data_IF_332745032898
#
_entry.id   IF_332745032898
#
_cell.length_a   1.000
_cell.length_b   1.000
_cell.length_c   1.000
_cell.angle_alpha   90.00
_cell.angle_beta   90.00
_cell.angle_gamma   90.00
#
_symmetry.space_group_name_H-M   'P 1'
#
loop_
_entity.id
_entity.type
_entity.pdbx_description
1 polymer ?
#
# COMPACT_ATOMS: atom_id res chain seq x y z
N UNK A 1 -7.76 -9.63 30.21
CA UNK A 1 -7.72 -8.53 31.07
C UNK A 1 -7.77 -7.22 31.75
N UNK A 2 -7.35 -6.69 32.11
CA UNK A 2 -6.95 -5.56 33.32
C UNK A 2 -7.97 -4.85 32.46
N UNK A 3 -7.11 -4.23 30.84
CA UNK A 3 -8.24 -3.23 30.70
C UNK A 3 -9.20 -3.04 29.79
N UNK A 4 -9.94 -4.65 29.55
CA UNK A 4 -11.27 -4.57 29.45
C UNK A 4 -12.47 -4.54 30.33
N UNK A 5 -11.44 -4.62 31.42
CA UNK A 5 -12.46 -4.47 32.98
C UNK A 5 -12.46 -3.14 33.01
N UNK A 6 -11.54 -1.93 32.92
CA UNK A 6 -11.29 -0.52 33.23
C UNK A 6 -12.42 0.06 32.11
N UNK A 7 -12.70 -0.42 31.07
CA UNK A 7 -13.37 -0.22 29.72
C UNK A 7 -14.82 0.02 29.99
N UNK A 8 -15.11 -1.29 30.47
CA UNK A 8 -16.62 -1.72 30.93
C UNK A 8 -16.75 -0.84 32.68
N UNK A 9 -15.67 -0.77 33.24
CA UNK A 9 -16.44 0.12 34.71
C UNK A 9 -16.40 2.15 34.39
N UNK A 10 -15.84 1.83 33.00
CA UNK A 10 -15.79 3.50 32.28
C UNK A 10 -17.54 3.37 31.54
N UNK A 11 -18.04 2.81 31.55
CA UNK A 11 -19.23 2.50 30.59
C UNK A 11 -19.08 2.37 29.24
N UNK A 12 -18.04 1.81 28.77
CA UNK A 12 -18.07 1.38 27.25
C UNK A 12 -18.67 -0.16 26.98
N UNK A 13 -19.32 -0.28 26.19
CA UNK A 13 -19.55 -1.74 25.62
C UNK A 13 -18.75 -2.33 25.10
N UNK A 14 -18.22 -3.59 25.63
CA UNK A 14 -16.78 -4.84 24.98
C UNK A 14 -17.33 -5.40 24.46
N UNK A 15 -16.75 -6.38 24.06
CA UNK A 15 -17.27 -7.24 23.11
C UNK A 15 -17.51 -8.44 24.40
N UNK A 16 -18.65 -9.24 24.39
CA UNK A 16 -18.40 -10.39 25.58
C UNK A 16 -17.84 -11.59 24.91
N UNK A 17 -17.72 -11.54 23.82
CA UNK A 17 -16.98 -13.15 22.85
C UNK A 17 -15.32 -12.93 23.63
N UNK A 18 -14.79 -11.71 23.85
CA UNK A 18 -13.50 -11.87 24.63
C UNK A 18 -13.24 -12.57 25.47
N UNK A 19 -11.97 -13.47 25.41
CA UNK A 19 -11.96 -14.93 26.00
C UNK A 19 -10.04 -15.29 26.25
N UNK A 20 -9.42 -14.79 27.85
CA UNK A 20 -7.97 -15.27 27.80
C UNK A 20 -7.91 -16.66 27.66
N UNK A 21 -6.70 -16.46 26.54
CA UNK A 21 -6.34 -18.00 26.73
C UNK A 21 -4.60 -18.01 27.09
N UNK A 22 -3.84 -19.30 27.38
CA UNK A 22 -2.67 -19.22 27.93
C UNK A 22 -2.34 -20.26 27.13
N UNK A 23 -2.83 -21.47 26.08
CA UNK A 23 -2.05 -22.20 25.30
C UNK A 23 -3.07 -21.97 23.87
N UNK A 24 -2.37 -22.47 22.87
CA UNK A 24 -2.25 -22.68 21.25
C UNK A 24 -3.77 -23.64 21.24
N UNK A 25 -3.45 -24.36 21.76
CA UNK A 25 -5.11 -25.62 21.73
C UNK A 25 -6.14 -25.00 22.22
N UNK A 26 -6.16 -23.69 23.44
CA UNK A 26 -7.32 -23.14 23.80
C UNK A 26 -7.43 -21.67 23.00
N UNK A 27 -6.57 -21.42 22.20
CA UNK A 27 -7.11 -20.64 20.62
C UNK A 27 -7.86 -20.72 19.45
N UNK A 28 -7.17 -22.28 19.40
CA UNK A 28 -7.42 -23.00 18.22
C UNK A 28 -9.27 -23.18 19.12
N UNK A 29 -9.71 -23.98 19.84
CA UNK A 29 -10.82 -23.99 20.16
C UNK A 29 -11.60 -23.31 20.62
N UNK A 30 -11.01 -21.85 20.79
CA UNK A 30 -12.39 -20.48 21.15
C UNK A 30 -11.99 -20.39 19.61
N UNK A 31 -11.32 -20.82 18.74
CA UNK A 31 -11.77 -20.31 16.77
C UNK A 31 -13.28 -21.12 16.48
N UNK A 32 -12.88 -22.33 17.03
CA UNK A 32 -14.26 -23.19 16.57
C UNK A 32 -15.25 -23.28 17.31
N UNK A 33 -15.26 -22.67 18.58
CA UNK A 33 -16.68 -22.35 19.15
C UNK A 33 -16.94 -20.99 18.32
N UNK A 34 -16.62 -19.92 18.27
CA UNK A 34 -16.96 -18.31 17.82
C UNK A 34 -17.40 -18.88 16.28
N UNK A 35 -16.69 -19.72 15.23
CA UNK A 35 -17.45 -20.50 14.00
C UNK A 35 -18.20 -20.76 14.08
N UNK A 36 -18.71 -21.87 15.06
CA UNK A 36 -19.96 -22.22 15.28
C UNK A 36 -21.18 -21.79 15.64
N UNK A 37 -20.65 -20.38 16.25
CA UNK A 37 -21.81 -19.79 17.09
C UNK A 37 -22.48 -18.75 16.37
N UNK A 38 -21.05 -18.42 14.93
CA UNK A 38 -21.44 -17.69 14.00
C UNK A 38 -22.28 -16.71 13.14
N UNK A 39 -23.49 -17.97 13.12
CA UNK A 39 -24.67 -17.81 12.62
C UNK A 39 -25.86 -17.11 13.68
N UNK A 40 -25.64 -16.84 14.97
CA UNK A 40 -26.27 -16.59 16.10
C UNK A 40 -26.08 -15.73 16.32
N UNK A 41 -24.97 -14.61 15.82
CA UNK A 41 -24.70 -13.63 16.13
C UNK A 41 -25.47 -12.35 15.22
N UNK A 42 -25.53 -11.38 15.95
CA UNK A 42 -26.65 -10.12 15.38
C UNK A 42 -25.33 -9.26 14.25
N UNK A 43 -24.51 -9.49 14.05
CA UNK A 43 -23.55 -8.94 13.24
C UNK A 43 -22.02 -10.29 12.39
N UNK A 44 -22.36 -9.90 11.06
CA UNK A 44 -20.97 -10.93 10.75
C UNK A 44 -19.38 -10.69 11.33
N UNK A 45 -19.39 -11.58 11.38
CA UNK A 45 -17.92 -11.98 11.28
C UNK A 45 -16.74 -13.11 10.47
N UNK A 46 -15.51 -12.93 9.96
CA UNK A 46 -15.48 -13.22 9.26
C UNK A 46 -13.92 -14.11 9.74
N UNK A 47 -13.58 -14.16 11.21
CA UNK A 47 -12.48 -14.60 12.25
C UNK A 47 -12.64 -14.46 13.35
N UNK A 48 -11.51 -14.49 14.11
CA UNK A 48 -11.31 -14.12 15.33
C UNK A 48 -9.46 -13.78 15.24
N UNK A 49 -9.14 -12.32 15.95
CA UNK A 49 -8.29 -11.67 16.42
C UNK A 49 -7.48 -12.17 17.62
N UNK A 50 -5.99 -12.51 17.36
CA UNK A 50 -5.22 -12.63 18.81
C UNK A 50 -4.51 -11.89 19.06
N UNK A 51 -4.52 -11.46 20.64
CA UNK A 51 -3.51 -10.22 20.86
C UNK A 51 -2.56 -10.91 21.91
N UNK A 52 -1.68 -10.19 22.05
CA UNK A 52 -0.67 -10.53 23.25
C UNK A 52 -1.34 -9.28 24.54
N UNK A 53 -1.43 -10.03 25.31
CA UNK A 53 -2.54 -10.04 26.43
C UNK A 53 -1.39 -8.70 27.45
N UNK A 54 -0.18 -8.87 27.26
CA UNK A 54 0.56 -7.95 28.13
C UNK A 54 0.77 -6.70 27.32
N UNK A 55 1.11 -5.90 27.48
CA UNK A 55 0.72 -4.31 27.56
C UNK A 55 2.70 -3.82 26.74
N UNK A 56 3.17 -4.49 27.98
CA UNK A 56 4.78 -4.28 27.99
C UNK A 56 5.33 -4.93 26.63
N UNK A 57 4.59 -6.25 26.55
CA UNK A 57 5.27 -7.40 25.22
C UNK A 57 4.93 -6.54 24.23
N UNK A 58 3.23 -6.03 24.54
CA UNK A 58 2.75 -5.13 22.96
C UNK A 58 3.83 -4.34 22.55
N UNK A 59 4.44 -3.72 23.11
CA UNK A 59 5.34 -2.23 23.41
C UNK A 59 6.65 -2.80 22.64
N UNK A 60 7.55 -4.24 23.33
CA UNK A 60 8.45 -4.38 23.03
C UNK A 60 8.61 -4.66 21.41
N UNK A 61 7.44 -5.73 21.29
CA UNK A 61 7.49 -6.54 19.46
C UNK A 61 6.89 -5.52 18.69
N UNK A 62 6.21 -3.86 19.10
CA UNK A 62 6.22 -3.31 18.43
C UNK A 62 5.21 -3.16 16.74
N UNK A 63 5.58 -2.34 15.63
CA UNK A 63 4.27 -2.59 14.43
C UNK A 63 5.24 -2.63 13.26
N UNK A 64 5.00 -3.00 12.49
CA UNK A 64 5.74 -3.45 10.74
C UNK A 64 4.74 -2.28 9.84
N UNK A 65 5.17 -1.48 9.63
CA UNK A 65 3.82 -1.01 8.87
C UNK A 65 2.70 -0.23 10.06
N UNK A 66 1.45 -0.41 9.25
CA UNK A 66 0.84 -0.42 9.80
C UNK A 66 -0.04 -1.35 10.74
N UNK A 67 0.46 -2.81 10.89
CA UNK A 67 -0.13 -4.18 11.37
C UNK A 67 1.02 -4.29 12.65
N UNK A 68 0.21 -4.10 13.66
CA UNK A 68 0.95 -4.47 15.07
C UNK A 68 1.59 -6.16 15.11
N UNK A 69 3.07 -6.36 15.57
CA UNK A 69 3.49 -7.66 15.87
C UNK A 69 2.86 -8.28 16.71
N UNK A 70 1.92 -7.68 17.28
CA UNK A 70 1.48 -8.78 18.88
C UNK A 70 0.06 -8.65 18.32
N UNK A 71 -0.08 -8.84 17.14
CA UNK A 71 -1.34 -9.10 17.02
C UNK A 71 -1.62 -10.16 15.55
N UNK A 72 -2.75 -10.97 15.66
CA UNK A 72 -2.99 -11.80 14.66
C UNK A 72 -4.15 -12.23 13.80
N UNK A 73 -4.79 -11.94 13.03
CA UNK A 73 -5.81 -12.42 12.31
C UNK A 73 -6.08 -14.29 12.15
N UNK A 74 -6.80 -14.70 12.89
CA UNK A 74 -7.31 -16.02 12.05
C UNK A 74 -8.83 -16.09 11.58
N UNK A 75 -8.47 -16.23 9.97
CA UNK A 75 -9.91 -16.53 9.70
C UNK A 75 -10.82 -17.44 9.54
N UNK A 76 -11.97 -17.41 9.51
CA UNK A 76 -13.08 -18.86 9.27
C UNK A 76 -12.37 -19.46 7.49
N UNK A 77 -12.76 -20.07 7.55
CA UNK A 77 -12.44 -21.29 6.08
C UNK A 77 -13.21 -20.35 5.00
N UNK A 78 -13.29 -19.86 3.81
CA UNK A 78 -13.53 -19.38 2.57
C UNK A 78 -14.64 -20.21 2.22
N UNK A 79 -15.85 -18.98 2.09
CA UNK A 79 -17.01 -19.64 1.58
C UNK A 79 -17.01 -19.79 -0.21
N UNK A 80 -17.59 -21.00 -0.84
CA UNK A 80 -17.61 -21.28 -1.98
C UNK A 80 -19.11 -21.10 -2.76
N UNK A 81 -19.21 -20.31 -3.47
CA UNK A 81 -20.50 -20.17 -4.62
C UNK A 81 -20.09 -20.90 -5.84
N UNK A 82 -20.93 -21.39 -6.77
CA UNK A 82 -20.97 -21.45 -8.39
C UNK A 82 -21.91 -20.44 -9.01
N UNK A 83 -21.36 -19.78 -9.95
CA UNK A 83 -22.24 -18.47 -10.60
C UNK A 83 -21.56 -18.72 -12.06
N UNK A 84 -21.84 -18.00 -13.25
CA UNK A 84 -21.38 -18.01 -14.36
C UNK A 84 -21.08 -16.55 -14.90
N UNK A 85 -19.74 -16.83 -15.70
CA UNK A 85 -18.87 -15.54 -16.08
C UNK A 85 -19.89 -14.68 -17.07
N UNK A 86 -20.39 -14.01 -17.16
CA UNK A 86 -20.76 -13.36 -18.47
C UNK A 86 -19.70 -12.56 -19.28
N UNK A 87 -19.02 -11.82 -18.71
CA UNK A 87 -18.03 -11.15 -19.67
C UNK A 87 -16.57 -11.15 -19.04
N UNK A 88 -15.34 -10.51 -19.28
CA UNK A 88 -14.37 -10.17 -18.96
C UNK A 88 -14.08 -8.78 -19.09
N UNK A 89 -14.18 -7.54 -18.45
CA UNK A 89 -13.34 -6.66 -18.48
C UNK A 89 -11.80 -6.09 -18.31
N UNK A 90 -11.44 -5.51 -19.45
CA UNK A 90 -9.62 -5.14 -18.76
C UNK A 90 -10.22 -3.92 -18.23
N UNK A 91 -9.70 -3.69 -17.03
CA UNK A 91 -8.99 -2.36 -16.08
C UNK A 91 -7.46 -2.22 -16.86
N UNK A 92 -7.38 -1.11 -16.51
CA UNK A 92 -5.89 -0.25 -16.38
C UNK A 92 -5.71 0.35 -15.51
N UNK A 93 -4.70 0.08 -14.04
CA UNK A 93 -4.44 0.61 -13.49
C UNK A 93 -3.34 1.77 -13.43
N UNK A 94 -2.66 2.58 -12.33
CA UNK A 94 -2.49 4.05 -11.90
C UNK A 94 -1.21 3.53 -13.06
N UNK A 95 -0.03 2.16 -12.66
CA UNK A 95 1.00 1.86 -13.16
C UNK A 95 0.75 1.65 -15.35
N UNK A 96 -0.36 1.61 -15.47
CA UNK A 96 -0.39 0.92 -16.77
C UNK A 96 -0.99 -0.48 -16.70
N UNK A 97 -0.49 -1.48 -15.48
CA UNK A 97 -0.89 -3.08 -15.24
C UNK A 97 -2.49 -3.24 -15.79
N UNK A 98 -2.53 -4.06 -16.95
CA UNK A 98 -4.25 -4.37 -17.05
C UNK A 98 -4.62 -5.80 -16.46
N UNK A 99 -5.42 -5.42 -15.81
CA UNK A 99 -6.33 -6.10 -14.82
C UNK A 99 -7.50 -6.84 -15.33
N UNK A 100 -7.85 -8.31 -15.77
CA UNK A 100 -8.92 -8.28 -16.07
C UNK A 100 -9.73 -9.25 -15.04
N UNK A 101 -11.21 -8.38 -15.02
CA UNK A 101 -12.11 -8.58 -14.65
C UNK A 101 -13.44 -9.05 -14.94
N UNK A 102 -13.60 -10.30 -14.19
CA UNK A 102 -14.87 -11.00 -14.59
C UNK A 102 -16.11 -11.12 -13.90
N UNK A 103 -17.17 -10.27 -15.05
CA UNK A 103 -18.52 -9.90 -14.80
C UNK A 103 -18.96 -11.42 -14.33
N UNK A 104 -19.90 -11.60 -13.35
CA UNK A 104 -20.29 -12.40 -12.80
C UNK A 104 -21.84 -12.36 -13.27
N UNK A 105 -22.71 -13.54 -13.23
CA UNK A 105 -24.08 -13.62 -12.69
C UNK A 105 -24.39 -13.10 -11.05
N UNK A 106 -24.93 -12.39 -10.39
CA UNK A 106 -24.93 -12.33 -8.85
C UNK A 106 -24.94 -13.09 -8.28
N UNK A 107 -24.03 -13.35 -7.52
CA UNK A 107 -24.72 -14.83 -6.23
C UNK A 107 -24.01 -14.23 -4.81
N UNK A 108 -24.76 -14.62 -4.15
CA UNK A 108 -24.20 -14.53 -2.63
C UNK A 108 -23.18 -15.55 -2.23
N UNK A 109 -22.23 -14.93 -1.98
CA UNK A 109 -21.52 -15.73 -1.10
C UNK A 109 -21.03 -14.84 -0.04
N UNK A 110 -20.23 -15.17 1.27
CA UNK A 110 -19.64 -14.48 2.47
C UNK A 110 -20.86 -13.19 3.09
N UNK A 111 -21.85 -13.81 2.93
CA UNK A 111 -22.77 -12.50 3.32
C UNK A 111 -22.63 -11.10 2.57
N UNK A 112 -22.09 -11.45 1.12
CA UNK A 112 -22.51 -10.41 0.16
C UNK A 112 -22.81 -10.88 -1.12
N UNK A 113 -23.45 -9.89 -2.07
CA UNK A 113 -23.87 -10.37 -3.28
C UNK A 113 -22.78 -9.96 -4.35
N UNK A 114 -21.59 -10.91 -4.53
CA UNK A 114 -20.36 -10.80 -6.17
C UNK A 114 -21.14 -10.82 -7.23
N UNK A 115 -20.53 -9.72 -8.16
CA UNK A 115 -20.83 -9.34 -9.33
C UNK A 115 -19.64 -9.01 -10.39
N UNK A 116 -18.47 -8.87 -9.47
CA UNK A 116 -16.85 -9.08 -10.14
C UNK A 116 -16.33 -9.76 -9.11
N UNK A 117 -15.39 -10.44 -10.32
CA UNK A 117 -14.05 -11.49 -9.68
C UNK A 117 -12.84 -10.54 -10.65
N UNK A 118 -11.78 -10.82 -9.52
CA UNK A 118 -10.38 -10.29 -10.29
C UNK A 118 -9.97 -12.07 -11.15
N UNK A 119 -9.57 -11.76 -11.97
CA UNK A 119 -9.05 -13.05 -13.00
C UNK A 119 -7.20 -12.74 -12.99
N UNK A 120 -6.63 -11.48 -12.32
CA UNK A 120 -5.55 -11.75 -11.96
C UNK A 120 -4.45 -11.25 -12.83
N UNK A 121 -4.73 -11.65 -13.99
CA UNK A 121 -3.50 -11.61 -14.99
C UNK A 121 -4.07 -12.61 -16.50
N UNK A 122 -3.27 -12.27 -17.28
CA UNK A 122 -3.81 -13.67 -18.54
C UNK A 122 -3.19 -15.22 -18.16
N UNK A 123 -2.25 -15.18 -17.41
CA UNK A 123 -1.52 -16.46 -17.11
C UNK A 123 -2.75 -17.18 -15.95
N UNK A 124 -3.15 -16.55 -15.42
CA UNK A 124 -4.24 -16.93 -14.14
C UNK A 124 -5.19 -17.29 -14.77
N UNK A 125 -6.02 -16.50 -16.31
CA UNK A 125 -7.57 -17.23 -17.00
C UNK A 125 -6.44 -18.60 -18.00
N UNK A 126 -5.45 -18.68 -18.44
CA UNK A 126 -4.90 -19.88 -19.17
C UNK A 126 -5.20 -21.22 -18.52
N UNK A 127 -4.96 -20.82 -17.34
CA UNK A 127 -4.70 -21.85 -15.91
C UNK A 127 -3.17 -22.16 -15.51
N UNK A 128 -2.52 -21.28 -15.91
CA UNK A 128 -1.13 -21.17 -14.93
C UNK A 128 -0.99 -20.26 -14.07
N UNK A 129 0.14 -20.64 -13.02
CA UNK A 129 0.60 -19.97 -11.76
C UNK A 129 1.54 -19.32 -11.95
N UNK A 130 1.97 -18.17 -11.13
CA UNK A 130 2.99 -17.24 -10.71
C UNK A 130 4.29 -17.92 -10.97
N UNK A 131 4.27 -19.12 -10.26
CA UNK A 131 5.19 -20.29 -10.45
C UNK A 131 5.47 -21.10 -11.40
N UNK A 132 4.27 -20.98 -12.80
CA UNK A 132 4.62 -21.57 -13.67
C UNK A 132 4.09 -22.70 -13.64
N UNK A 133 3.31 -23.52 -12.31
CA UNK A 133 2.74 -24.71 -12.09
C UNK A 133 0.88 -24.66 -12.69
N UNK A 134 0.99 -25.62 -13.01
CA UNK A 134 -0.66 -25.57 -13.15
C UNK A 134 -1.88 -25.45 -12.47
N UNK A 135 -2.50 -24.27 -12.44
CA UNK A 135 -3.81 -23.96 -11.57
C UNK A 135 -4.82 -24.59 -12.69
N UNK A 136 -5.62 -24.98 -11.37
CA UNK A 136 -6.96 -25.44 -12.12
C UNK A 136 -6.81 -27.27 -13.30
N UNK A 137 -6.31 -27.80 -12.49
CA UNK A 137 -5.55 -28.64 -13.60
C UNK A 137 -5.42 -28.31 -14.98
N UNK A 138 -4.78 -26.85 -15.10
CA UNK A 138 -4.10 -26.28 -16.07
C UNK A 138 -5.58 -26.19 -16.89
N UNK A 139 -6.86 -26.22 -16.42
CA UNK A 139 -8.40 -25.70 -16.64
C UNK A 139 -8.16 -24.04 -16.62
N UNK A 140 -8.15 -23.74 -18.21
CA UNK A 140 -8.62 -22.35 -18.87
C UNK A 140 -10.09 -21.63 -18.51
N UNK A 141 -10.10 -20.08 -18.20
CA UNK A 141 -11.44 -19.68 -17.97
C UNK A 141 -12.43 -18.76 -19.09
N UNK A 142 -13.34 -19.30 -19.37
CA UNK A 142 -14.03 -18.68 -20.69
C UNK A 142 -15.20 -18.19 -20.52
N UNK A 143 -15.34 -17.12 -21.26
CA UNK A 143 -16.92 -15.99 -20.96
C UNK A 143 -17.78 -17.50 -21.29
N UNK A 144 -18.94 -17.65 -20.51
CA UNK A 144 -20.04 -18.38 -20.81
C UNK A 144 -19.57 -19.50 -19.63
N UNK A 145 -18.38 -19.76 -18.98
CA UNK A 145 -18.31 -20.47 -18.15
C UNK A 145 -18.87 -20.72 -16.54
N UNK A 146 -19.22 -21.92 -16.49
CA UNK A 146 -19.91 -22.08 -14.56
C UNK A 146 -18.77 -22.11 -13.93
N UNK A 147 -18.50 -20.96 -12.92
CA UNK A 147 -17.02 -20.81 -12.50
C UNK A 147 -17.69 -21.46 -10.62
N UNK A 148 -16.48 -21.69 -10.11
CA UNK A 148 -16.39 -21.76 -8.78
C UNK A 148 -15.77 -21.01 -8.14
N UNK A 149 -15.99 -19.45 -7.18
CA UNK A 149 -15.89 -18.58 -7.05
C UNK A 149 -15.18 -18.79 -5.13
N UNK A 150 -14.62 -18.06 -4.72
CA UNK A 150 -14.38 -18.23 -3.40
C UNK A 150 -14.12 -16.80 -2.63
N UNK A 151 -14.95 -16.86 -1.47
CA UNK A 151 -14.29 -15.37 -0.63
C UNK A 151 -13.90 -15.87 1.09
N UNK A 152 -13.01 -15.47 1.19
CA UNK A 152 -12.61 -15.17 2.69
C UNK A 152 -12.73 -14.07 3.28
N UNK A 153 -13.74 -14.37 4.07
CA UNK A 153 -14.33 -12.69 4.40
C UNK A 153 -14.13 -11.58 3.98
N UNK A 154 -13.55 -10.61 3.92
CA UNK A 154 -13.50 -9.17 3.70
C UNK A 154 -12.51 -9.23 2.10
N UNK A 155 -12.16 -10.62 2.21
CA UNK A 155 -11.04 -10.64 0.75
C UNK A 155 -11.77 -10.76 -0.51
N UNK A 156 -10.79 -10.00 -1.78
CA UNK A 156 -11.36 -10.09 -2.91
C UNK A 156 -11.90 -11.29 -3.42
N UNK A 157 -12.93 -11.68 -3.77
CA UNK A 157 -13.44 -12.55 -4.41
C UNK A 157 -12.16 -13.73 -5.24
N UNK A 158 -12.16 -14.53 -6.20
CA UNK A 158 -11.09 -15.46 -6.89
C UNK A 158 -11.82 -16.65 -7.64
N UNK A 159 -11.15 -17.04 -8.63
CA UNK A 159 -11.94 -17.91 -8.94
C UNK A 159 -10.99 -18.90 -8.92
N UNK A 160 -11.70 -20.06 -8.59
CA UNK A 160 -10.73 -20.91 -7.81
C UNK A 160 -10.96 -22.26 -8.80
N UNK A 161 -12.42 -22.23 -9.40
CA UNK A 161 -12.25 -23.66 -10.12
C UNK A 161 -13.15 -23.59 -11.36
N UNK A 162 -13.28 -24.24 -12.21
CA UNK A 162 -14.04 -23.88 -13.69
C UNK A 162 -14.69 -25.90 -13.70
N UNK A 163 -16.31 -25.30 -13.81
CA UNK A 163 -17.13 -26.93 -13.95
C UNK A 163 -16.99 -26.93 -15.88
N UNK A 164 -16.42 -27.60 -15.91
CA UNK A 164 -16.58 -28.01 -17.61
C UNK A 164 -17.38 -29.05 -17.91
N UNK A 165 -18.36 -29.79 -17.34
CA UNK A 165 -19.27 -30.17 -17.92
C UNK A 165 -20.50 -29.25 -18.02
N UNK A 166 -20.75 -28.51 -17.29
CA UNK A 166 -21.35 -26.85 -17.37
C UNK A 166 -20.82 -25.92 -19.00
N UNK A 167 -19.36 -26.06 -18.98
CA UNK A 167 -19.17 -24.99 -20.34
C UNK A 167 -19.89 -25.25 -21.30
N UNK A 168 -20.56 -23.89 -22.06
CA UNK A 168 -20.88 -23.95 -23.26
C UNK A 168 -19.78 -24.50 -24.42
N UNK A 169 -20.63 -24.91 -25.22
CA UNK A 169 -19.90 -26.04 -26.41
C UNK A 169 -19.24 -25.15 -27.33
N UNK A 170 -19.54 -23.92 -27.56
CA UNK A 170 -19.40 -22.76 -28.35
C UNK A 170 -18.07 -21.66 -27.30
N UNK A 171 -17.93 -22.32 -26.28
CA UNK A 171 -17.01 -21.14 -25.72
C UNK A 171 -15.42 -21.31 -26.29
N UNK A 172 -15.10 -20.13 -26.56
CA UNK A 172 -13.57 -19.85 -27.07
C UNK A 172 -12.85 -19.81 -26.10
N UNK A 173 -11.64 -19.96 -25.54
CA UNK A 173 -10.80 -19.74 -25.07
C UNK A 173 -10.25 -17.76 -24.92
N UNK A 174 -10.16 -17.28 -23.98
CA UNK A 174 -9.89 -16.06 -23.74
C UNK A 174 -8.97 -15.32 -24.53
N UNK A 175 -8.62 -14.30 -25.11
CA UNK A 175 -7.87 -13.83 -26.07
C UNK A 175 -7.47 -12.43 -25.68
N UNK A 176 -6.43 -12.25 -25.23
CA UNK A 176 -5.74 -11.28 -24.17
C UNK A 176 -5.59 -9.96 -24.57
N UNK A 177 -6.09 -8.26 -24.78
CA UNK A 177 -5.75 -7.78 -26.09
C UNK A 177 -4.30 -7.40 -25.76
N UNK A 178 -3.87 -7.19 -26.96
CA UNK A 178 -2.58 -6.60 -27.29
C UNK A 178 -2.53 -5.29 -27.19
N UNK A 179 -3.31 -4.51 -27.27
CA UNK A 179 -3.56 -3.13 -27.46
C UNK A 179 -4.27 -2.67 -26.09
N UNK A 180 -3.63 -1.49 -25.84
CA UNK A 180 -4.74 -0.81 -24.33
C UNK A 180 -6.25 -0.12 -24.57
N UNK A 181 -7.28 -0.41 -23.73
CA UNK A 181 -8.43 -0.29 -24.42
C UNK A 181 -8.92 0.86 -24.39
N UNK A 182 -7.88 2.33 -24.25
CA UNK A 182 -8.52 3.27 -24.11
C UNK A 182 -7.83 3.76 -25.49
N UNK A 183 -8.52 5.47 -25.66
CA UNK A 183 -8.77 5.35 -27.51
C UNK A 183 -6.84 5.89 -28.09
N UNK A 184 -6.23 6.05 -27.38
CA UNK A 184 -4.50 5.58 -27.92
C UNK A 184 -4.37 4.42 -28.67
N UNK A 185 -4.63 3.28 -28.14
CA UNK A 185 -4.33 2.11 -28.43
C UNK A 185 -3.25 1.62 -28.63
N UNK A 186 -2.24 2.21 -27.16
CA UNK A 186 -0.88 1.68 -27.01
C UNK A 186 -0.41 0.36 -26.75
N UNK A 187 0.68 -0.05 -27.09
CA UNK A 187 1.04 -1.45 -26.77
C UNK A 187 1.08 -1.77 -25.73
N UNK A 188 0.18 -2.93 -25.17
CA UNK A 188 1.03 -3.73 -24.02
C UNK A 188 1.71 -4.49 -24.02
N UNK A 189 2.88 -4.70 -23.44
CA UNK A 189 4.39 -5.13 -22.96
C UNK A 189 4.17 -5.81 -21.94
N UNK A 190 4.91 -6.99 -21.70
CA UNK A 190 5.19 -7.56 -20.26
C UNK A 190 6.90 -6.91 -20.05
N UNK A 191 6.82 -6.47 -18.80
CA UNK A 191 8.21 -5.97 -18.30
C UNK A 191 9.18 -7.43 -17.59
N UNK A 192 10.18 -7.13 -17.53
CA UNK A 192 11.12 -8.42 -17.66
C UNK A 192 11.28 -8.58 -15.77
N UNK A 193 11.23 -9.20 -15.05
CA UNK A 193 11.41 -9.37 -13.84
C UNK A 193 12.97 -9.07 -13.32
N UNK A 194 13.76 -8.39 -12.06
CA UNK A 194 14.97 -8.38 -11.74
C UNK A 194 15.66 -9.23 -12.28
N UNK A 195 14.90 -10.85 -12.46
CA UNK A 195 15.79 -12.17 -12.72
C UNK A 195 15.93 -12.11 -14.13
N UNK A 196 15.54 -11.35 -15.11
CA UNK A 196 15.63 -11.32 -16.94
C UNK A 196 13.86 -12.28 -17.20
N UNK A 197 13.09 -12.57 -16.47
CA UNK A 197 12.29 -13.67 -16.48
C UNK A 197 10.67 -12.62 -17.18
N UNK A 198 10.42 -13.02 -18.23
CA UNK A 198 8.72 -12.04 -18.48
C UNK A 198 8.31 -12.05 -17.47
N UNK A 199 7.78 -10.87 -17.20
CA UNK A 199 6.80 -10.94 -15.91
C UNK A 199 5.35 -11.16 -16.61
N UNK A 200 4.28 -11.64 -15.37
CA UNK A 200 3.17 -12.19 -15.53
C UNK A 200 1.84 -11.08 -16.03
N UNK A 201 2.19 -10.09 -16.22
CA UNK A 201 1.75 -9.03 -16.07
C UNK A 201 1.87 -8.08 -17.75
N UNK A 202 0.96 -7.84 -17.77
CA UNK A 202 0.64 -7.12 -19.50
C UNK A 202 0.40 -5.13 -19.16
N UNK A 203 1.35 -4.26 -19.13
CA UNK A 203 1.42 -3.04 -19.28
C UNK A 203 1.04 -2.09 -20.29
N UNK A 204 0.37 -1.13 -19.91
CA UNK A 204 -0.11 -0.36 -20.78
C UNK A 204 0.88 0.63 -21.50
N UNK A 205 1.69 1.11 -22.37
CA UNK A 205 2.47 1.90 -22.69
C UNK A 205 2.77 3.58 -22.61
N UNK A 206 1.41 3.46 -22.49
CA UNK A 206 1.08 5.12 -22.88
C UNK A 206 1.13 5.82 -21.57
N UNK A 207 1.54 5.24 -20.54
CA UNK A 207 1.86 6.24 -19.37
C UNK A 207 0.87 7.40 -19.08
N UNK A 208 1.56 8.30 -19.16
CA UNK A 208 0.45 10.01 -18.17
C UNK A 208 -0.18 10.17 -19.79
N UNK A 209 -0.08 9.57 -20.74
CA UNK A 209 -0.86 9.93 -21.92
C UNK A 209 -2.25 9.02 -22.24
N UNK A 210 -2.30 7.84 -21.11
CA UNK A 210 -3.50 7.14 -20.86
C UNK A 210 -4.15 7.44 -20.20
N UNK A 211 -5.67 7.89 -20.33
CA UNK A 211 -6.63 8.51 -19.88
C UNK A 211 -6.80 7.72 -18.50
N UNK A 212 -6.56 6.24 -18.96
CA UNK A 212 -7.22 5.62 -17.67
C UNK A 212 -5.97 5.89 -16.71
N UNK A 213 -4.89 5.47 -17.02
CA UNK A 213 -3.51 6.03 -16.12
C UNK A 213 -3.79 7.32 -15.06
N UNK A 214 -3.94 8.67 -16.28
CA UNK A 214 -4.22 9.32 -15.48
C UNK A 214 -5.45 9.60 -14.62
N UNK A 215 -6.63 9.06 -14.77
CA UNK A 215 -7.85 8.78 -13.71
C UNK A 215 -7.04 8.05 -12.42
N UNK A 216 -6.96 7.46 -12.65
CA UNK A 216 -6.09 6.24 -11.74
C UNK A 216 -4.97 7.11 -10.56
N UNK A 217 -4.62 8.12 -11.16
CA UNK A 217 -3.30 8.89 -10.78
C UNK A 217 -4.02 9.94 -9.92
N UNK A 218 -5.15 10.53 -10.15
CA UNK A 218 -6.00 11.49 -9.29
C UNK A 218 -6.49 10.86 -8.44
N UNK A 219 -7.20 9.24 -8.77
CA UNK A 219 -8.26 8.57 -7.81
C UNK A 219 -7.20 8.61 -6.49
N UNK A 220 -5.75 8.01 -6.68
CA UNK A 220 -4.74 7.97 -5.60
C UNK A 220 -4.50 9.38 -4.95
N UNK A 221 -4.22 10.72 -5.66
CA UNK A 221 -4.11 11.96 -5.26
C UNK A 221 -4.91 12.27 -4.16
N UNK A 222 -6.35 11.84 -4.34
CA UNK A 222 -7.68 12.46 -3.91
C UNK A 222 -7.63 11.58 -2.49
N UNK A 223 -6.83 10.54 -2.61
CA UNK A 223 -7.67 9.18 -1.81
C UNK A 223 -7.07 9.06 -0.11
N UNK A 224 -7.66 8.75 0.85
CA UNK A 224 -7.58 8.59 2.13
C UNK A 224 -6.04 8.95 2.65
N UNK A 225 -5.02 7.71 2.03
CA UNK A 225 -3.97 8.03 2.51
C UNK A 225 -2.90 8.55 1.70
N UNK A 226 -3.31 9.49 0.79
CA UNK A 226 -2.65 10.66 0.26
C UNK A 226 -3.32 12.00 0.79
N UNK A 227 -3.95 13.00 -0.38
CA UNK A 227 -4.72 14.01 0.24
C UNK A 227 -5.89 14.08 1.10
N UNK A 228 -6.70 12.97 0.83
CA UNK A 228 -7.74 12.89 1.56
C UNK A 228 -8.67 13.86 2.10
N UNK A 229 -8.95 13.95 1.01
CA UNK A 229 -10.00 14.57 0.01
C UNK A 229 -11.51 14.27 0.46
N UNK A 230 -11.81 15.03 1.58
CA UNK A 230 -13.41 14.03 1.91
C UNK A 230 -14.43 14.61 0.50
N UNK A 231 -15.35 14.14 -0.03
CA UNK A 231 -15.89 14.60 -0.86
C UNK A 231 -15.94 14.17 -2.11
N UNK A 232 -14.33 14.02 -2.32
CA UNK A 232 -13.75 13.43 -3.39
C UNK A 232 -13.55 12.38 -4.08
N UNK A 233 -14.55 11.67 -3.96
CA UNK A 233 -14.41 9.99 -4.23
C UNK A 233 -14.10 9.77 -5.94
N UNK A 234 -13.81 8.31 -6.39
CA UNK A 234 -13.64 7.94 -7.39
C UNK A 234 -14.86 8.42 -8.25
N UNK A 235 -15.46 8.54 -7.92
CA UNK A 235 -17.00 8.78 -9.15
C UNK A 235 -16.65 10.66 -9.51
N UNK A 236 -16.68 11.35 -8.98
CA UNK A 236 -16.32 12.62 -8.56
C UNK A 236 -14.89 12.81 -9.70
N UNK A 237 -13.66 12.08 -8.98
CA UNK A 237 -12.98 12.54 -9.61
C UNK A 237 -13.31 11.96 -11.23
N UNK A 238 -13.82 10.84 -11.79
CA UNK A 238 -14.16 10.53 -12.66
C UNK A 238 -15.15 11.45 -13.62
N UNK A 239 -16.22 12.49 -12.82
CA UNK A 239 -16.98 13.10 -13.78
C UNK A 239 -16.14 14.43 -13.44
N UNK A 240 -15.35 14.81 -13.12
CA UNK A 240 -14.72 16.35 -13.59
C UNK A 240 -13.44 15.89 -14.31
N UNK A 241 -13.17 14.70 -14.58
CA UNK A 241 -11.86 14.72 -15.37
C UNK A 241 -12.41 14.82 -17.01
N UNK A 242 -13.76 13.93 -17.25
CA UNK A 242 -15.11 13.42 -18.09
C UNK A 242 -15.13 15.45 -18.74
N UNK A 243 -15.92 16.03 -18.01
CA UNK A 243 -15.72 17.31 -17.77
C UNK A 243 -14.55 17.94 -18.23
N UNK A 244 -13.48 17.79 -18.43
CA UNK A 244 -12.11 18.07 -18.56
C UNK A 244 -12.06 19.03 -17.78
N UNK A 245 -12.57 19.42 -16.16
CA UNK A 245 -12.06 20.22 -15.60
C UNK A 245 -10.93 20.06 -14.53
N UNK A 246 -10.78 18.72 -14.57
CA UNK A 246 -9.55 18.08 -13.43
C UNK A 246 -8.51 17.29 -14.40
N UNK A 247 -7.49 17.76 -14.86
CA UNK A 247 -6.48 16.96 -15.74
C UNK A 247 -5.26 16.66 -14.93
N UNK A 248 -5.41 17.31 -13.91
CA UNK A 248 -3.78 17.20 -12.63
C UNK A 248 -4.37 17.31 -11.78
N UNK A 249 -3.56 16.58 -10.93
CA UNK A 249 -3.58 17.29 -9.62
C UNK A 249 -3.49 18.63 -8.75
N UNK A 250 -3.27 19.48 -9.45
CA UNK A 250 -3.36 21.41 -9.59
C UNK A 250 -4.50 21.90 -9.74
N UNK A 251 -5.51 21.00 -10.68
CA UNK A 251 -6.65 21.76 -11.12
C UNK A 251 -7.63 21.52 -9.93
N UNK A 252 -7.28 20.64 -8.91
CA UNK A 252 -8.41 20.21 -7.83
C UNK A 252 -8.56 21.29 -7.31
N UNK A 253 -7.46 22.58 -6.50
CA UNK A 253 -7.44 23.34 -6.01
C UNK A 253 -7.71 24.58 -6.66
N UNK A 254 -8.08 24.60 -7.95
CA UNK A 254 -8.29 25.99 -8.80
C UNK A 254 -10.26 25.73 -9.39
N UNK A 255 -10.75 24.47 -8.83
CA UNK A 255 -11.61 24.41 -9.80
C UNK A 255 -12.67 25.33 -8.91
N UNK A 256 -12.55 25.39 -7.60
CA UNK A 256 -13.74 26.00 -7.38
C UNK A 256 -14.07 27.86 -8.15
N UNK A 257 -12.56 28.30 -8.10
CA UNK A 257 -12.35 29.75 -8.57
C UNK A 257 -12.68 29.26 -10.47
N UNK A 258 -12.50 27.92 -11.03
CA UNK A 258 -12.79 28.03 -12.76
C UNK A 258 -14.65 27.48 -12.57
N UNK A 259 -15.28 26.60 -12.11
CA UNK A 259 -16.58 25.69 -12.54
C UNK A 259 -16.82 25.96 -10.82
N UNK A 260 -16.86 26.29 -10.03
CA UNK A 260 -18.19 26.66 -8.90
C UNK A 260 -19.70 26.97 -9.68
N UNK A 261 -19.60 28.04 -10.31
CA UNK A 261 -21.26 28.02 -10.74
C UNK A 261 -21.89 26.90 -11.54
N UNK A 262 -20.59 26.44 -12.66
CA UNK A 262 -20.92 25.45 -13.43
C UNK A 262 -20.89 24.03 -12.73
N UNK A 263 -20.76 23.96 -11.43
CA UNK A 263 -21.02 22.46 -10.91
C UNK A 263 -22.30 22.78 -10.56
N UNK A 264 -22.89 23.96 -9.33
CA UNK A 264 -23.86 23.98 -8.94
C UNK A 264 -25.17 23.67 -9.75
N UNK A 265 -25.07 23.93 -11.01
CA UNK A 265 -26.22 23.35 -12.17
C UNK A 265 -26.21 21.83 -12.20
N UNK A 266 -24.99 21.11 -12.30
CA UNK A 266 -25.06 19.56 -12.46
C UNK A 266 -25.81 18.99 -11.25
N UNK A 267 -26.98 18.17 -11.57
CA UNK A 267 -27.73 17.12 -10.74
C UNK A 267 -26.66 16.07 -9.90
N UNK A 268 -27.35 16.25 -8.34
CA UNK A 268 -26.59 15.95 -7.37
C UNK A 268 -25.80 16.33 -6.90
N UNK A 269 -25.14 18.31 -7.15
CA UNK A 269 -24.34 19.02 -6.29
C UNK A 269 -25.29 20.22 -6.27
N UNK A 270 -25.62 20.07 -4.99
CA UNK A 270 -26.53 21.51 -4.15
C UNK A 270 -25.35 22.33 -3.34
N UNK A 271 -25.84 23.20 -3.60
CA UNK A 271 -25.02 24.78 -2.15
C UNK A 271 -24.13 24.13 -1.09
N UNK A 272 -24.58 23.04 -0.55
CA UNK A 272 -23.84 22.70 0.56
C UNK A 272 -23.05 21.40 0.74
N UNK A 273 -23.35 20.77 -0.16
CA UNK A 273 -22.52 19.76 -1.04
C UNK A 273 -21.32 20.05 -1.70
N UNK A 274 -21.24 21.06 -2.77
CA UNK A 274 -20.20 21.91 -3.15
C UNK A 274 -19.65 22.83 -2.17
N UNK A 275 -19.85 23.22 -1.38
CA UNK A 275 -19.50 24.54 -0.08
C UNK A 275 -18.76 23.00 0.43
N UNK A 276 -19.06 21.96 0.94
CA UNK A 276 -18.35 20.94 1.44
C UNK A 276 -17.49 20.76 0.94
N UNK A 277 -17.43 20.11 -0.28
CA UNK A 277 -16.81 19.83 -1.37
C UNK A 277 -15.15 20.67 -1.05
N UNK A 278 -15.37 22.25 -1.30
CA UNK A 278 -14.35 23.33 -1.10
C UNK A 278 -13.42 23.59 0.12
N UNK A 279 -14.67 23.08 0.58
CA UNK A 279 -14.14 23.42 2.06
C UNK A 279 -12.88 22.44 2.33
N UNK A 280 -13.04 21.05 1.88
CA UNK A 280 -12.20 19.98 2.19
C UNK A 280 -11.09 20.29 1.27
N UNK A 281 -11.33 20.71 -0.14
CA UNK A 281 -9.87 21.19 -0.94
C UNK A 281 -8.96 22.41 0.02
N UNK A 282 -9.44 23.40 0.39
CA UNK A 282 -8.74 24.25 0.89
C UNK A 282 -8.11 23.88 1.97
N UNK A 283 -8.49 22.54 2.64
CA UNK A 283 -7.74 22.07 4.35
C UNK A 283 -6.76 21.82 4.20
N UNK A 284 -6.97 21.00 2.72
CA UNK A 284 -6.04 20.14 2.33
C UNK A 284 -4.53 20.79 1.67
N UNK A 285 -4.38 22.21 1.64
CA UNK A 285 -3.29 22.97 0.83
C UNK A 285 -2.52 23.13 2.02
N UNK A 286 -2.23 22.62 2.84
CA UNK A 286 -0.70 21.60 4.09
C UNK A 286 -1.38 20.57 3.88
N UNK A 287 -0.15 20.22 3.27
CA UNK A 287 0.02 18.66 3.47
C UNK A 287 1.24 17.96 4.29
N UNK A 288 1.56 17.23 4.89
CA UNK A 288 2.59 16.12 5.42
C UNK A 288 2.93 15.69 4.34
N UNK A 289 5.21 16.04 4.51
CA UNK A 289 5.71 15.44 3.33
C UNK A 289 5.58 14.10 3.04
N UNK A 290 5.25 13.16 3.82
CA UNK A 290 5.32 11.90 3.65
C UNK A 290 3.69 11.61 2.65
N UNK A 291 2.69 12.35 2.85
CA UNK A 291 1.73 11.93 2.04
C UNK A 291 1.58 12.60 0.70
N UNK A 292 2.43 14.30 0.85
CA UNK A 292 2.88 14.77 -0.55
C UNK A 292 3.91 13.97 -1.33
N UNK A 293 4.22 13.10 -0.94
CA UNK A 293 5.75 11.71 -1.48
C UNK A 293 4.54 11.23 -2.10
N UNK A 294 4.09 10.41 -1.55
CA UNK A 294 3.13 9.30 -1.73
C UNK A 294 2.11 9.21 -2.92
N UNK A 295 1.28 10.62 -2.89
CA UNK A 295 0.44 11.46 -3.82
C UNK A 295 0.93 11.85 -5.08
N UNK A 296 2.71 11.77 -5.32
CA UNK A 296 3.02 12.00 -6.47
C UNK A 296 2.67 10.73 -7.56
N UNK A 297 2.50 9.39 -6.57
CA UNK A 297 2.33 8.32 -7.39
C UNK A 297 3.32 7.57 -8.42
N UNK A 298 4.64 7.91 -7.59
CA UNK A 298 5.91 7.26 -8.44
C UNK A 298 5.95 6.28 -8.16
N UNK A 299 5.92 5.40 -8.95
CA UNK A 299 6.10 3.29 -8.88
C UNK A 299 7.44 3.28 -7.95
N UNK A 300 7.01 1.87 -7.16
CA UNK A 300 7.98 1.48 -6.02
C UNK A 300 7.50 2.30 -5.04
N UNK A 301 7.02 3.49 -4.76
CA UNK A 301 6.83 4.62 -3.96
C UNK A 301 5.76 4.09 -3.06
N UNK A 302 5.47 3.52 -2.24
CA UNK A 302 4.49 3.35 -1.28
C UNK A 302 4.40 4.50 0.12
N UNK A 303 3.33 3.92 0.84
CA UNK A 303 3.26 5.23 1.89
C UNK A 303 4.62 4.73 2.79
N UNK A 304 4.92 3.49 3.03
CA UNK A 304 6.57 3.21 3.99
C UNK A 304 7.35 3.66 3.59
N UNK A 305 7.56 3.76 1.91
CA UNK A 305 8.77 4.35 1.59
C UNK A 305 8.85 5.27 1.51
N UNK A 306 7.47 6.43 1.24
CA UNK A 306 7.52 7.98 0.96
C UNK A 306 7.52 8.39 2.75
N UNK A 307 7.06 7.46 3.60
CA UNK A 307 7.62 8.16 4.88
C UNK A 307 9.00 7.54 5.25
N UNK A 308 9.74 6.81 4.81
CA UNK A 308 10.97 7.06 4.88
C UNK A 308 12.01 7.60 4.00
N UNK A 309 11.46 8.34 3.04
CA UNK A 309 11.88 9.35 2.15
C UNK A 309 12.10 10.61 2.75
N UNK A 310 10.62 10.75 3.64
CA UNK A 310 10.36 11.89 4.24
C UNK A 310 10.99 12.06 5.25
N UNK A 311 11.15 10.79 6.66
CA UNK A 311 12.28 11.71 7.90
C UNK A 311 13.29 11.51 6.89
N UNK A 312 13.94 10.90 5.75
CA UNK A 312 15.22 10.89 5.37
C UNK A 312 15.91 12.23 4.83
N UNK A 313 14.85 12.71 4.59
CA UNK A 313 15.07 14.36 3.79
C UNK A 313 14.74 15.29 4.75
N UNK A 314 13.43 15.11 5.42
CA UNK A 314 13.32 16.16 6.29
C UNK A 314 12.21 16.86 5.60
N UNK A 315 12.46 17.95 4.72
CA UNK A 315 11.94 18.70 4.14
C UNK A 315 11.29 18.60 2.07
N UNK A 316 10.44 18.90 1.85
CA UNK A 316 10.24 19.05 0.63
C UNK A 316 11.68 19.59 -0.69
N UNK A 317 12.39 20.91 -0.12
CA UNK A 317 13.30 20.94 -0.70
C UNK A 317 14.57 20.25 -1.09
N UNK A 318 14.71 19.62 0.31
CA UNK A 318 15.80 18.77 0.75
C UNK A 318 16.01 17.62 -0.34
N UNK A 319 14.86 17.10 -0.13
CA UNK A 319 14.07 15.97 -0.75
C UNK A 319 13.66 15.85 -2.45
N UNK A 320 13.36 17.02 -3.04
CA UNK A 320 13.32 17.63 -4.21
C UNK A 320 14.50 17.96 -4.80
N UNK A 321 15.56 18.30 -4.13
CA UNK A 321 16.95 19.09 -5.06
C UNK A 321 17.81 17.31 -4.96
N UNK A 322 17.67 16.43 -3.89
CA UNK A 322 18.10 15.01 -3.96
C UNK A 322 17.79 13.93 -5.13
N UNK A 323 16.18 14.09 -5.36
CA UNK A 323 15.80 13.55 -6.55
C UNK A 323 16.14 14.03 -7.93
N UNK A 324 16.47 15.71 -7.86
CA UNK A 324 16.78 15.79 -9.13
C UNK A 324 18.32 15.63 -9.71
N UNK A 325 19.17 15.44 -8.24
CA UNK A 325 20.83 15.10 -8.46
C UNK A 325 20.85 13.64 -9.04
N UNK A 326 19.71 12.58 -8.13
CA UNK A 326 19.42 11.50 -8.84
C UNK A 326 18.99 10.92 -10.63
N UNK A 327 18.07 12.17 -10.43
CA UNK A 327 18.06 12.04 -12.11
C UNK A 327 18.90 12.65 -12.86
N UNK A 328 20.17 13.23 -12.53
CA UNK A 328 21.40 13.54 -13.43
C UNK A 328 22.47 11.93 -12.90
N UNK A 329 22.11 11.00 -12.36
CA UNK A 329 22.78 9.99 -12.10
C UNK A 329 24.24 10.29 -11.19
N UNK A 330 23.84 11.29 -10.48
CA UNK A 330 24.70 11.69 -8.91
C UNK A 330 25.23 10.56 -8.57
N UNK A 331 26.27 10.06 -8.18
CA UNK A 331 26.78 9.12 -7.56
C UNK A 331 26.35 8.82 -5.79
N UNK A 332 26.95 10.33 -5.37
CA UNK A 332 27.23 10.80 -4.33
C UNK A 332 25.12 10.95 -3.80
N UNK A 333 24.26 11.19 -4.21
CA UNK A 333 23.18 11.36 -4.10
C UNK A 333 21.92 9.78 -4.07
N UNK A 334 22.30 9.08 -5.08
CA UNK A 334 22.09 7.92 -5.14
C UNK A 334 22.56 7.72 -4.01
N UNK A 335 23.57 7.00 -3.81
CA UNK A 335 24.28 6.53 -2.86
C UNK A 335 23.76 6.99 -0.88
N UNK A 336 23.63 8.47 -0.46
CA UNK A 336 22.82 8.24 -0.04
C UNK A 336 21.52 8.46 0.44
N UNK A 337 20.64 7.95 -0.87
CA UNK A 337 19.23 7.77 -1.24
C UNK A 337 18.89 5.94 -0.81
N UNK A 338 20.28 5.29 -1.44
CA UNK A 338 20.09 3.81 -0.97
C UNK A 338 21.23 3.79 0.52
N UNK A 339 21.16 4.09 0.97
CA UNK A 339 21.37 4.52 2.29
C UNK A 339 20.14 4.47 3.24
N UNK A 340 19.29 4.83 3.11
CA UNK A 340 17.83 4.92 3.83
C UNK A 340 17.56 3.65 3.96
N UNK A 341 16.55 3.63 5.19
CA UNK A 341 15.85 1.74 5.30
C UNK A 341 14.90 1.85 4.48
N UNK A 342 14.54 0.90 3.83
CA UNK A 342 13.64 0.03 2.74
C UNK A 342 13.52 0.68 1.40
N UNK A 343 14.83 1.29 1.43
CA UNK A 343 15.19 2.27 -0.29
C UNK A 343 15.94 1.53 -0.84
N UNK A 344 15.74 0.67 -1.71
CA UNK A 344 16.63 -0.06 -2.72
C UNK A 344 16.85 0.61 -4.16
N UNK A 345 17.48 -0.36 -4.69
CA UNK A 345 17.47 -0.19 -6.33
C UNK A 345 17.08 0.13 -7.28
N UNK A 346 15.45 -0.57 -6.99
CA UNK A 346 14.46 0.02 -8.19
C UNK A 346 13.76 0.66 -7.52
N UNK A 347 13.56 1.18 -6.09
CA UNK A 347 12.81 2.65 -5.39
C UNK A 347 13.50 4.04 -6.62
N UNK A 348 14.89 3.66 -6.05
CA UNK A 348 15.98 4.62 -6.88
C UNK A 348 15.60 4.73 -8.18
N UNK A 349 15.77 3.94 -8.85
CA UNK A 349 15.83 3.93 -10.62
C UNK A 349 13.63 4.64 -10.78
N UNK A 350 13.24 4.11 -10.22
CA UNK A 350 11.46 4.51 -10.28
C UNK A 350 11.60 6.07 -10.04
N UNK A 351 12.58 6.61 -8.84
CA UNK A 351 12.76 8.31 -8.68
C UNK A 351 13.71 8.94 -9.46
N UNK A 352 14.30 8.28 -10.27
CA UNK A 352 15.60 8.84 -10.93
C UNK A 352 14.91 9.10 -12.59
N UNK A 353 13.45 7.49 -13.03
CA UNK A 353 12.71 8.15 -14.21
C UNK A 353 11.86 9.00 -14.27
N UNK A 354 11.30 9.25 -12.97
CA UNK A 354 10.01 10.02 -12.66
C UNK A 354 10.66 11.40 -12.99
N UNK A 355 11.83 12.06 -12.45
CA UNK A 355 12.30 13.12 -12.13
C UNK A 355 13.14 13.76 -13.35
N UNK A 356 13.51 12.64 -14.15
CA UNK A 356 14.14 12.94 -15.71
C UNK A 356 12.79 13.56 -16.87
N UNK A 357 11.69 13.11 -16.43
CA UNK A 357 10.12 13.53 -17.13
C UNK A 357 10.10 14.93 -17.27
N UNK A 358 10.31 15.76 -17.92
CA UNK A 358 9.42 17.01 -17.62
C UNK A 358 8.32 17.60 -17.67
N UNK A 359 7.44 16.46 -18.02
CA UNK A 359 5.86 16.50 -18.01
C UNK A 359 5.98 16.18 -16.25
N UNK A 360 6.61 15.23 -15.45
CA UNK A 360 6.12 15.33 -13.91
C UNK A 360 6.87 16.20 -13.54
N UNK A 361 7.67 16.91 -13.49
CA UNK A 361 8.64 18.18 -13.25
C UNK A 361 7.72 19.24 -13.31
N UNK A 362 6.92 19.34 -14.59
CA UNK A 362 6.25 20.64 -14.69
C UNK A 362 4.93 20.54 -13.77
N UNK A 363 4.50 19.29 -13.36
CA UNK A 363 2.87 18.65 -12.80
C UNK A 363 3.77 18.89 -11.37
N UNK A 364 4.72 18.61 -11.14
CA UNK A 364 5.08 19.45 -9.44
C UNK A 364 5.24 20.30 -9.32
N UNK A 365 5.64 21.24 -10.44
CA UNK A 365 6.03 22.53 -9.75
C UNK A 365 4.56 23.47 -9.95
N UNK A 366 3.55 22.64 -10.55
CA UNK A 366 1.99 23.81 -10.76
C UNK A 366 1.38 23.30 -9.05
N UNK A 367 1.72 22.03 -9.25
CA UNK A 367 0.87 21.13 -8.04
C UNK A 367 1.78 22.33 -6.71
N UNK A 368 3.04 22.30 -6.38
CA UNK A 368 3.58 23.54 -5.38
C UNK A 368 3.19 24.43 -5.38
N UNK A 369 2.56 25.25 -6.61
CA UNK A 369 2.14 26.73 -6.33
C UNK A 369 0.66 26.69 -5.49
N UNK A 370 0.03 25.63 -5.71
CA UNK A 370 -0.96 25.29 -4.94
C UNK A 370 -1.25 24.60 -3.52
N UNK A 371 -0.15 24.19 -2.93
CA UNK A 371 0.00 23.64 -1.97
C UNK A 371 1.12 23.70 -1.23
N UNK A 372 1.31 23.54 0.16
CA UNK A 372 2.43 24.40 1.55
C UNK A 372 2.49 22.64 1.68
N UNK A 373 3.91 21.95 1.59
CA UNK A 373 4.48 20.35 1.88
C UNK A 373 4.95 21.17 3.11
N UNK A 374 4.37 20.30 4.76
CA UNK A 374 5.05 20.77 6.00
C UNK A 374 6.25 19.35 6.27
N UNK A 375 7.30 20.17 6.89
CA UNK A 375 7.97 19.46 6.86
C UNK A 375 8.26 18.00 7.87
N UNK A 376 8.39 17.23 7.43
CA UNK A 376 8.72 15.83 8.26
C UNK A 376 8.82 16.01 9.42
N UNK A 377 7.93 15.23 10.37
CA UNK A 377 7.76 15.86 12.20
C UNK A 377 8.94 15.00 12.88
N UNK A 378 9.76 15.89 13.15
CA UNK A 378 10.65 14.88 14.09
C UNK A 378 9.98 14.13 15.56
N UNK A 379 10.12 13.12 15.36
CA UNK A 379 9.96 12.14 16.82
C UNK A 379 10.19 13.44 17.55
N UNK A 380 9.49 13.86 18.65
CA UNK A 380 9.45 14.83 20.10
C UNK A 380 9.74 13.62 21.05
N UNK A 381 11.02 13.49 21.07
CA UNK A 381 11.37 12.17 22.34
C UNK A 381 12.98 13.04 22.95
N UNK A 382 12.53 12.95 24.35
CA UNK A 382 13.67 13.67 25.22
C UNK A 382 15.10 12.61 25.61
N UNK A 383 14.65 11.48 24.28
CA UNK A 383 16.09 10.70 24.44
C UNK A 383 17.08 11.04 24.02
N UNK A 384 18.45 10.22 24.40
CA UNK A 384 19.68 10.57 24.02
C UNK A 384 20.02 10.21 22.77
N UNK A 385 19.50 9.74 21.96
CA UNK A 385 18.97 8.47 20.37
C UNK A 385 18.28 9.54 19.42
N UNK A 386 17.49 10.84 20.11
CA UNK A 386 16.35 11.04 19.49
C UNK A 386 17.36 12.21 18.03
N UNK A 387 16.98 12.07 16.75
CA UNK A 387 17.61 12.53 15.71
C UNK A 387 18.62 11.77 14.95
N UNK A 388 19.20 10.60 15.49
CA UNK A 388 20.48 10.38 15.81
C UNK A 388 20.11 8.64 14.46
N UNK A 389 21.29 8.87 13.31
CA UNK A 389 21.13 7.39 12.66
C UNK A 389 21.83 6.13 13.12
N UNK A 390 20.93 5.09 13.34
CA UNK A 390 21.44 3.61 14.20
C UNK A 390 21.72 2.70 12.96
N UNK A 391 22.19 1.94 12.89
CA UNK A 391 22.70 0.88 11.79
C UNK A 391 23.16 -0.44 12.30
N UNK A 392 21.92 -1.22 12.92
CA UNK A 392 22.54 -2.67 13.20
C UNK A 392 22.87 -3.56 12.69
N UNK A 393 23.75 -4.56 12.89
CA UNK A 393 24.58 -5.55 12.44
C UNK A 393 25.15 -6.50 12.92
N UNK A 394 25.00 -7.57 12.88
CA UNK A 394 25.41 -9.20 12.90
C UNK A 394 23.74 -9.56 14.00
N UNK A 395 24.08 -10.49 14.44
CA UNK A 395 22.74 -11.52 15.22
C UNK A 395 23.35 -10.77 16.97
N UNK A 396 21.66 -9.45 17.42
CA UNK A 396 21.99 -9.44 18.67
C UNK A 396 21.22 -10.65 18.99
N UNK A 397 21.94 -10.47 20.71
CA UNK A 397 21.21 -11.59 21.71
C UNK A 397 19.70 -11.51 22.49
N UNK A 398 19.32 -10.60 23.09
CA UNK A 398 18.58 -9.87 23.78
C UNK A 398 17.23 -9.56 23.27
N UNK A 399 17.42 -8.83 22.05
CA UNK A 399 16.46 -8.01 21.31
C UNK A 399 16.52 -8.72 19.69
N UNK A 400 15.65 -8.75 18.52
CA UNK A 400 16.19 -8.58 17.10
C UNK A 400 16.21 -7.78 17.11
N UNK A 401 17.06 -7.68 15.43
CA UNK A 401 17.06 -6.33 14.81
C UNK A 401 15.85 -5.88 14.38
N UNK A 402 14.94 -6.44 14.36
CA UNK A 402 13.31 -5.36 13.62
C UNK A 402 13.17 -4.85 15.29
N UNK A 403 13.02 -5.72 16.38
CA UNK A 403 13.00 -5.07 17.55
C UNK A 403 13.58 -3.63 18.03
N UNK A 404 15.06 -4.30 17.69
CA UNK A 404 16.23 -2.90 17.78
C UNK A 404 15.81 -1.60 17.26
N UNK A 405 15.75 -2.11 15.94
CA UNK A 405 14.90 -0.94 14.37
C UNK A 405 13.37 -0.19 15.20
N UNK A 406 12.86 -1.02 15.72
CA UNK A 406 11.20 -0.02 16.30
C UNK A 406 11.88 0.31 17.19
N UNK A 407 12.51 -0.07 18.39
CA UNK A 407 12.78 0.86 19.25
C UNK A 407 13.18 2.03 19.21
N UNK A 408 14.93 1.85 18.43
CA UNK A 408 15.37 2.76 17.98
C UNK A 408 14.41 4.48 17.45
N UNK A 409 13.44 3.93 16.55
CA UNK A 409 12.36 4.38 15.75
C UNK A 409 11.22 5.37 17.07
N UNK A 410 11.03 4.74 17.88
CA UNK A 410 10.30 4.93 18.68
C UNK A 410 10.72 6.19 19.94
N UNK A 411 12.08 5.89 20.14
CA UNK A 411 12.95 6.57 20.88
C UNK A 411 13.37 8.05 19.62
N UNK A 412 12.96 8.49 18.77
CA UNK A 412 13.12 9.38 17.73
C UNK A 412 14.37 9.02 16.89
N UNK A 413 15.49 8.33 16.98
CA UNK A 413 16.11 7.63 16.30
C UNK A 413 16.09 7.38 14.96
N UNK A 414 16.98 7.54 13.71
CA UNK A 414 16.04 7.22 12.40
C UNK A 414 17.30 5.91 12.31
N UNK A 415 16.40 4.70 11.66
CA UNK A 415 16.96 3.34 11.57
C UNK A 415 17.31 2.98 9.91
N UNK A 416 18.82 3.09 9.69
CA UNK A 416 19.64 2.66 8.46
C UNK A 416 19.60 1.55 8.34
N UNK A 417 19.57 0.76 7.10
CA UNK A 417 20.24 -0.14 6.44
C UNK A 417 21.78 -0.19 5.86
N UNK A 418 22.34 0.93 5.86
CA UNK A 418 23.79 0.99 5.62
C UNK A 418 24.86 2.01 6.39
N UNK A 419 26.00 1.92 6.74
CA UNK A 419 26.78 2.81 6.95
C UNK A 419 27.28 3.77 6.12
N UNK A 420 27.25 5.21 6.55
CA UNK A 420 27.97 6.20 5.98
C UNK A 420 28.07 7.13 6.44
N UNK A 421 29.08 8.24 6.34
CA UNK A 421 29.61 8.83 7.04
C UNK A 421 28.64 9.95 8.01
N UNK A 422 27.27 9.44 7.32
CA UNK A 422 26.25 10.24 8.44
C UNK A 422 25.50 9.34 9.44
N UNK A 423 25.96 8.06 9.79
CA UNK A 423 25.96 7.03 10.67
C UNK A 423 25.95 7.77 11.76
N UNK A 424 25.51 7.64 12.83
CA UNK A 424 25.78 8.35 14.48
C UNK A 424 26.64 7.32 15.25
N UNK A 425 25.93 5.89 15.32
CA UNK A 425 26.10 4.74 16.02
C UNK A 425 25.82 3.38 14.95
N UNK A 426 26.65 2.17 15.10
CA UNK A 426 26.65 1.02 14.36
C UNK A 426 26.45 0.60 15.57
N UNK A 427 25.76 -0.63 16.23
CA UNK A 427 25.16 -1.71 17.09
C UNK A 427 25.88 -2.94 16.61
N UNK A 428 26.91 -3.80 17.13
CA UNK A 428 27.27 -4.63 16.46
C UNK A 428 27.10 -5.86 17.24
N UNK A 429 26.25 -7.32 17.31
CA UNK A 429 26.59 -8.34 17.47
C UNK A 429 27.39 -9.13 17.19
N UNK A 430 27.54 -10.21 17.27
CA UNK A 430 28.15 -11.44 16.80
C UNK A 430 27.96 -11.60 15.62
N UNK A 431 29.15 -11.99 14.69
CA UNK A 431 28.57 -11.84 13.14
C UNK A 431 29.13 -10.67 12.45
N UNK A 432 29.29 -9.68 13.15
CA UNK A 432 28.93 -8.58 12.24
C UNK A 432 30.28 -8.34 10.69
N UNK A 433 29.82 -8.47 10.24
CA UNK A 433 30.58 -8.71 8.73
C UNK A 433 30.97 -6.90 8.17
N UNK A 434 30.64 -7.13 7.19
CA UNK A 434 30.94 -6.02 6.44
C UNK A 434 30.51 -4.13 7.00
N UNK A 435 29.68 -4.49 7.37
CA UNK A 435 28.81 -2.93 8.05
C UNK A 435 29.91 -2.33 9.49
N UNK A 436 30.49 -3.47 10.10
CA UNK A 436 31.62 -3.23 10.85
C UNK A 436 32.47 -2.56 10.14
N UNK A 437 33.41 -2.78 9.46
CA UNK A 437 34.72 -2.29 8.61
C UNK A 437 34.16 -1.32 7.99
N UNK A 438 32.99 -1.06 7.49
CA UNK A 438 32.64 0.48 6.96
C UNK A 438 32.48 1.19 8.16
N UNK A 439 31.64 1.16 9.15
CA UNK A 439 32.13 1.72 10.19
C UNK A 439 33.37 2.34 10.92
N UNK A 440 34.11 1.53 10.74
CA UNK A 440 35.52 1.51 10.95
C UNK A 440 36.09 2.70 10.30
N UNK A 441 36.11 2.70 8.53
CA UNK A 441 36.48 3.01 7.96
C UNK A 441 35.72 5.02 7.81
N UNK A 442 34.62 5.01 8.16
CA UNK A 442 34.23 6.45 8.13
C UNK A 442 34.24 7.08 10.22
N UNK A 443 34.38 5.95 10.67
CA UNK A 443 35.17 6.60 12.34
C UNK A 443 33.53 6.93 12.44
N UNK A 444 32.55 6.15 12.58
CA UNK A 444 31.18 5.73 13.37
C UNK A 444 31.77 4.61 14.60
N UNK A 445 30.62 5.48 15.72
CA UNK A 445 30.74 5.28 17.18
C UNK A 445 30.11 3.53 16.79
N UNK A 446 31.25 2.80 17.40
CA UNK A 446 30.27 1.19 17.37
C UNK A 446 29.97 0.92 18.98
N UNK A 447 29.21 0.67 19.13
CA UNK A 447 28.37 0.07 20.58
C UNK A 447 28.08 -1.58 19.94
N UNK A 448 28.21 -2.13 21.40
CA UNK A 448 27.70 -3.24 21.61
C UNK A 448 26.10 -3.30 22.27
N UNK A 449 25.28 -5.16 21.73
CA UNK A 449 24.22 -4.41 22.46
C UNK A 449 24.13 -4.15 23.61
N UNK A 450 24.84 -4.36 25.00
CA UNK A 450 24.75 -3.59 26.05
C UNK A 450 24.80 -2.84 26.27
N UNK A 451 25.96 -1.87 25.67
CA UNK A 451 26.39 -0.49 25.43
C UNK A 451 25.00 0.47 24.63
N UNK A 452 24.10 0.27 23.55
CA UNK A 452 22.93 0.48 23.31
C UNK A 452 21.88 0.13 24.04
N UNK A 453 21.79 -0.88 24.90
CA UNK A 453 20.63 -0.86 26.08
C UNK A 453 21.06 0.18 26.65
N UNK A 454 22.24 0.57 27.38
CA UNK A 454 22.37 1.46 28.32
C UNK A 454 22.71 2.77 27.67
N UNK A 455 22.76 3.03 26.20
CA UNK A 455 22.27 4.58 26.28
C UNK A 455 20.47 4.85 25.73
N UNK A 456 19.46 3.46 25.58
CA UNK A 456 18.30 4.08 25.67
C UNK A 456 17.47 3.49 26.80
N UNK A 457 17.85 3.11 27.61
CA UNK A 457 17.30 2.87 28.84
C UNK A 457 18.18 3.73 29.76
#
# INVERSE_FOLDING_TARGET
>A
SGMIKFFERCGFKTNPLTKLCTSVDELVAFHRQIEEQRAELDYDIDGVVYKVDRLDWQERLGFVSRSPRWAIAHKFPAERAMTVLRDIEIQVGRTGSLTPVGKLEPVGVGGVIVQNVTLHNEDYIKGVGGDGEPLREGRDIRIGDTVIIQRAGDVIPQVVDVVLDKRPKDAKPYRFPKKCPCYLHTDIVREETATGEEGARGRCTGEFACPYQKIEHLKLFASRRAFDIDGLGEKQIEFFFEKEWVKEPADIFTLEKKHKNELLEEEGYGETSVKNLFDAIEQRREIALERFVYALGIRQVGETTALALARGYGSWKTFHDACLKVAKGDAEAIAEMDALDQIGGTVIEAIRSYFSEKHNLGTVERLKKEVDVLDAEKPKTDSKIAGKTVVFTGSLEKMTREEAKATAERLGAKASGSVSKKTDYVVAGPGAGSKLAEAKKHGVTVLTEDEWLKLIF
#
